data_IF_722068146145
#
_entry.id   IF_722068146145
#
_cell.length_a   1.000
_cell.length_b   1.000
_cell.length_c   1.000
_cell.angle_alpha   90.00
_cell.angle_beta   90.00
_cell.angle_gamma   90.00
#
_symmetry.space_group_name_H-M   'P 1'
#
loop_
_entity.id
_entity.type
_entity.pdbx_description
1 polymer ?
#
# COMPACT_ATOMS: atom_id res chain seq x y z
N UNK A 1 31.54 -17.54 22.39
CA UNK A 1 31.00 -16.85 21.67
C UNK A 1 30.26 -15.32 21.87
N UNK A 2 31.31 -14.03 21.45
CA UNK A 2 31.15 -13.07 22.04
C UNK A 2 29.83 -12.33 21.59
N UNK A 3 28.64 -11.76 22.95
CA UNK A 3 28.24 -11.18 22.14
C UNK A 3 28.52 -9.71 22.01
N UNK A 4 27.87 -9.24 20.55
CA UNK A 4 28.29 -8.05 19.93
C UNK A 4 27.15 -6.79 20.50
N UNK A 5 27.75 -5.60 20.83
CA UNK A 5 26.69 -4.91 21.50
C UNK A 5 25.89 -3.81 19.83
N UNK A 6 24.77 -3.57 19.99
CA UNK A 6 24.05 -3.01 19.07
C UNK A 6 24.21 -1.61 18.67
N UNK A 7 25.18 -1.03 19.46
CA UNK A 7 25.30 -0.18 18.81
C UNK A 7 26.93 -0.29 17.58
N UNK A 8 27.65 -0.88 18.01
CA UNK A 8 28.65 -1.19 17.09
C UNK A 8 28.15 -2.16 15.97
N UNK A 9 27.34 -3.19 15.85
CA UNK A 9 26.58 -3.41 14.50
C UNK A 9 26.27 -2.63 13.93
N UNK A 10 25.34 -1.18 14.26
CA UNK A 10 25.25 -0.28 13.55
C UNK A 10 26.03 0.52 12.66
N UNK A 11 27.44 0.65 13.45
CA UNK A 11 28.27 1.83 13.02
C UNK A 11 29.40 0.36 11.80
N UNK A 12 28.82 -1.11 11.62
CA UNK A 12 29.63 -1.74 10.65
C UNK A 12 28.49 -2.49 9.82
N UNK A 13 27.41 -1.50 9.69
CA UNK A 13 26.00 -1.63 9.37
C UNK A 13 25.73 -3.08 8.96
N UNK A 14 25.94 -3.84 10.38
CA UNK A 14 25.31 -4.83 10.75
C UNK A 14 23.55 -5.24 11.16
N UNK A 15 23.33 -5.91 10.53
CA UNK A 15 21.75 -5.80 10.66
C UNK A 15 20.95 -6.19 12.70
N UNK A 16 20.94 -5.39 12.90
CA UNK A 16 20.50 -5.64 14.45
C UNK A 16 18.96 -6.29 14.77
N UNK A 17 18.90 -7.11 15.62
CA UNK A 17 17.65 -7.63 15.85
C UNK A 17 16.20 -6.96 15.68
N UNK A 18 16.26 -5.77 16.45
CA UNK A 18 15.78 -4.43 16.14
C UNK A 18 15.44 -4.04 14.97
N UNK A 19 16.58 -3.69 14.13
CA UNK A 19 16.22 -3.73 12.74
C UNK A 19 15.75 -5.23 11.84
N UNK A 20 14.85 -6.31 12.74
CA UNK A 20 13.96 -7.07 11.95
C UNK A 20 12.99 -5.88 10.99
N UNK A 21 13.18 -6.14 9.78
CA UNK A 21 12.97 -5.75 8.37
C UNK A 21 13.70 -4.61 8.12
N UNK A 22 14.78 -4.40 7.81
CA UNK A 22 15.90 -3.94 6.27
C UNK A 22 14.83 -4.05 5.00
N UNK A 23 13.62 -4.00 5.65
CA UNK A 23 12.65 -3.82 4.17
C UNK A 23 12.14 -2.73 4.63
N UNK A 24 13.01 -1.40 4.11
CA UNK A 24 12.30 -0.11 3.29
C UNK A 24 11.43 -0.83 2.38
N UNK A 25 9.90 -0.66 3.35
CA UNK A 25 8.89 -0.74 2.54
C UNK A 25 8.53 0.84 1.38
N UNK A 26 9.58 0.27 0.36
CA UNK A 26 9.48 0.85 -1.32
C UNK A 26 7.55 0.82 -1.21
N UNK A 27 6.72 1.61 -1.25
CA UNK A 27 5.27 1.43 -0.90
C UNK A 27 4.91 0.99 -2.12
N UNK A 28 5.95 0.41 -3.18
CA UNK A 28 5.50 -0.38 -4.58
C UNK A 28 5.05 -1.53 -4.59
N UNK A 29 5.02 -2.31 -3.69
CA UNK A 29 4.71 -4.24 -4.01
C UNK A 29 2.97 -3.80 -3.36
N UNK A 30 2.39 -4.05 -4.99
CA UNK A 30 0.83 -3.58 -5.12
C UNK A 30 0.61 -5.05 -4.31
N UNK A 31 -0.40 -5.21 -3.14
CA UNK A 31 -0.22 -6.13 -2.27
C UNK A 31 -1.47 -7.04 -3.08
N UNK A 32 -1.46 -8.08 -3.62
CA UNK A 32 -2.54 -8.71 -4.48
C UNK A 32 -3.95 -8.29 -3.57
N UNK A 33 -4.26 -9.08 -2.54
CA UNK A 33 -5.25 -9.20 -1.44
C UNK A 33 -6.11 -7.82 -0.94
N UNK A 34 -5.62 -6.86 -1.43
CA UNK A 34 -5.98 -5.03 -1.12
C UNK A 34 -7.03 -4.73 -1.75
N UNK A 35 -7.87 -3.98 -1.37
CA UNK A 35 -8.56 -3.30 -2.55
C UNK A 35 -7.68 -1.78 -2.52
N UNK A 36 -8.26 -1.83 -4.10
CA UNK A 36 -7.26 -0.72 -4.10
C UNK A 36 -8.23 0.45 -4.29
N UNK A 37 -7.30 1.23 -3.73
CA UNK A 37 -8.11 2.78 -3.28
C UNK A 37 -7.19 4.32 -4.04
N UNK A 38 -8.32 4.95 -4.14
CA UNK A 38 -7.04 6.31 -4.94
C UNK A 38 -7.88 7.55 -3.76
N UNK A 39 -6.54 8.47 -4.14
CA UNK A 39 -7.06 9.42 -3.57
C UNK A 39 -8.57 10.82 -4.03
N UNK A 40 -8.19 10.89 -5.19
CA UNK A 40 -9.56 11.30 -6.04
C UNK A 40 -10.74 10.80 -6.75
N UNK A 41 -11.47 11.70 -6.36
CA UNK A 41 -12.78 10.61 -7.51
C UNK A 41 -12.79 10.25 -9.21
N UNK A 42 -12.01 11.86 -9.38
CA UNK A 42 -11.71 11.38 -10.82
C UNK A 42 -11.39 10.89 -10.92
N UNK A 43 -9.83 10.54 -10.24
CA UNK A 43 -8.49 9.16 -10.53
C UNK A 43 -9.51 7.85 -10.61
N UNK A 44 -10.43 7.91 -9.81
CA UNK A 44 -11.03 6.10 -9.77
C UNK A 44 -11.88 6.45 -10.86
N UNK A 45 -12.72 7.03 -11.29
CA UNK A 45 -13.47 7.01 -12.39
C UNK A 45 -12.53 6.99 -13.75
N UNK A 46 -11.42 7.44 -13.96
CA UNK A 46 -10.33 7.54 -14.71
C UNK A 46 -9.97 6.39 -15.05
N UNK A 47 -9.85 5.39 -13.78
CA UNK A 47 -9.25 3.69 -13.75
C UNK A 47 -10.54 3.11 -13.60
N UNK A 48 -11.71 3.17 -13.89
CA UNK A 48 -12.73 2.77 -13.78
C UNK A 48 -13.12 2.62 -15.56
N UNK A 49 -13.04 3.51 -16.03
CA UNK A 49 -13.24 3.59 -17.29
C UNK A 49 -11.73 2.97 -18.33
N UNK A 50 -10.43 2.94 -17.73
CA UNK A 50 -9.34 1.93 -18.50
C UNK A 50 -9.72 0.83 -18.75
N UNK A 51 -10.57 0.46 -17.26
CA UNK A 51 -11.14 -1.34 -17.09
C UNK A 51 -12.07 -1.42 -17.54
N UNK A 52 -12.58 -0.66 -18.33
CA UNK A 52 -13.91 -1.01 -19.37
C UNK A 52 -15.21 -1.36 -18.44
N UNK A 53 -15.08 -1.16 -16.76
CA UNK A 53 -16.56 -0.01 -16.46
C UNK A 53 -17.29 0.66 -16.93
N UNK A 54 -18.58 0.56 -17.21
CA UNK A 54 -19.43 1.63 -17.28
C UNK A 54 -19.77 2.31 -15.95
N UNK A 55 -20.43 3.67 -16.02
CA UNK A 55 -20.68 4.15 -15.15
C UNK A 55 -21.68 3.43 -14.09
N UNK A 56 -22.42 2.39 -14.77
CA UNK A 56 -23.81 2.29 -13.94
C UNK A 56 -23.46 0.66 -13.16
N UNK A 57 -22.06 -0.09 -13.94
CA UNK A 57 -21.54 -1.62 -13.20
C UNK A 57 -20.39 -1.04 -11.75
N UNK A 58 -20.20 0.15 -12.05
CA UNK A 58 -19.70 0.23 -10.15
C UNK A 58 -20.34 1.58 -9.62
N UNK A 59 -19.70 1.56 -8.44
CA UNK A 59 -20.09 2.75 -7.20
C UNK A 59 -18.55 2.97 -6.53
N UNK A 60 -18.65 4.30 -6.25
CA UNK A 60 -17.45 4.55 -5.50
C UNK A 60 -17.86 4.87 -3.84
N UNK A 61 -17.06 3.80 -3.28
CA UNK A 61 -17.17 3.97 -2.14
C UNK A 61 -16.07 4.55 -1.67
N UNK A 62 -16.61 5.50 -0.28
CA UNK A 62 -15.44 6.28 0.47
C UNK A 62 -14.82 5.37 1.86
N UNK A 63 -13.47 5.42 1.60
CA UNK A 63 -12.61 4.52 2.42
C UNK A 63 -11.75 5.35 2.86
N UNK A 64 -10.75 4.57 4.11
CA UNK A 64 -10.02 5.40 5.24
C UNK A 64 -10.31 6.53 5.76
N UNK A 65 -11.47 6.70 6.60
CA UNK A 65 -12.32 7.67 6.84
C UNK A 65 -12.11 8.82 6.49
N UNK A 66 -13.11 8.53 4.88
CA UNK A 66 -13.43 9.59 4.00
C UNK A 66 -12.23 10.01 3.12
N UNK A 67 -10.37 9.46 2.94
CA UNK A 67 -9.96 10.38 2.50
C UNK A 67 -9.62 9.49 1.50
N UNK A 68 -10.25 8.59 0.61
CA UNK A 68 -9.67 8.01 -0.10
C UNK A 68 -10.86 6.94 -0.85
N UNK A 69 -10.97 6.66 -2.12
CA UNK A 69 -12.04 6.21 -3.24
C UNK A 69 -11.91 4.64 -3.84
N UNK A 70 -12.88 3.94 -3.16
CA UNK A 70 -12.82 2.42 -3.93
C UNK A 70 -14.13 2.32 -4.89
N UNK A 71 -13.42 1.70 -6.06
CA UNK A 71 -14.25 1.00 -6.76
C UNK A 71 -15.09 0.24 -6.79
N UNK A 72 -15.95 -0.22 -6.44
CA UNK A 72 -16.95 -1.48 -6.39
C UNK A 72 -17.71 -1.42 -7.24
N UNK A 73 -17.39 -2.73 -7.87
CA UNK A 73 -18.07 -3.44 -8.97
C UNK A 73 -19.70 -4.13 -8.39
N UNK A 74 -20.78 -3.60 -9.13
CA UNK A 74 -22.41 -3.66 -8.97
C UNK A 74 -22.20 -5.57 -9.28
N UNK A 75 -22.71 -5.79 -8.23
CA UNK A 75 -23.08 -7.50 -8.55
C UNK A 75 -24.31 -7.63 -10.00
#
# INVERSE_FOLDING_TARGET
MVKVHTREKKKYGMGTHLNGKGVVYRNTVKKPNRPQTYKHEETAHKVAETSGLKKDDYVLVKAKRNKKFQIVKNK
#
